data_IF_096655070138
#
_entry.id   IF_096655070138
#
_cell.length_a   1.000
_cell.length_b   1.000
_cell.length_c   1.000
_cell.angle_alpha   90.00
_cell.angle_beta   90.00
_cell.angle_gamma   90.00
#
_symmetry.space_group_name_H-M   'P 1'
#
loop_
_entity.id
_entity.type
_entity.pdbx_description
1 polymer ?
#
# COMPACT_ATOMS: atom_id res chain seq x y z
N UNK A 1 47.02 -37.59 -16.32
CA UNK A 1 47.04 -36.98 -16.34
C UNK A 1 46.20 -36.06 -15.56
N UNK A 2 46.29 -36.13 -15.86
CA UNK A 2 45.61 -35.97 -15.28
C UNK A 2 44.76 -35.69 -15.44
N UNK A 3 44.84 -35.71 -15.93
CA UNK A 3 43.56 -35.53 -15.72
C UNK A 3 42.99 -36.35 -14.79
N UNK A 4 43.45 -37.28 -14.94
CA UNK A 4 43.29 -37.61 -14.13
C UNK A 4 42.47 -37.32 -12.70
N UNK A 5 42.68 -37.48 -13.20
CA UNK A 5 42.33 -37.07 -11.92
C UNK A 5 42.26 -35.60 -12.50
N UNK A 6 43.60 -35.47 -13.25
CA UNK A 6 43.18 -33.91 -13.13
C UNK A 6 42.10 -33.74 -14.12
N UNK A 7 41.35 -34.61 -14.80
CA UNK A 7 40.18 -35.23 -15.18
C UNK A 7 39.36 -34.74 -14.40
N UNK A 8 39.25 -35.09 -12.99
CA UNK A 8 38.35 -35.01 -12.21
C UNK A 8 38.38 -33.73 -11.32
N UNK A 9 39.50 -33.02 -11.83
CA UNK A 9 39.85 -31.38 -11.14
C UNK A 9 39.40 -30.70 -12.28
N UNK A 10 39.23 -30.84 -13.42
CA UNK A 10 39.00 -29.88 -14.37
C UNK A 10 37.26 -30.40 -14.59
N UNK A 11 36.71 -31.18 -13.88
CA UNK A 11 35.28 -31.33 -14.01
C UNK A 11 34.56 -30.90 -12.99
N UNK A 12 35.60 -30.23 -11.28
CA UNK A 12 34.98 -29.66 -10.37
C UNK A 12 35.09 -28.62 -10.77
N UNK A 13 35.97 -27.77 -11.46
CA UNK A 13 35.71 -26.41 -11.98
C UNK A 13 34.94 -25.75 -13.16
N UNK A 14 34.95 -27.01 -13.80
CA UNK A 14 33.65 -26.79 -14.70
C UNK A 14 32.33 -26.55 -13.68
N UNK A 15 32.41 -27.65 -13.16
CA UNK A 15 30.65 -27.52 -12.39
C UNK A 15 30.40 -26.30 -11.53
N UNK A 16 31.73 -25.98 -10.95
CA UNK A 16 31.98 -24.57 -10.37
C UNK A 16 31.65 -23.65 -11.38
N UNK A 17 31.93 -23.43 -12.20
CA UNK A 17 31.38 -22.45 -13.29
C UNK A 17 30.20 -22.37 -13.75
N UNK A 18 29.59 -23.33 -13.48
CA UNK A 18 28.06 -23.88 -14.38
C UNK A 18 27.14 -23.28 -13.21
N UNK A 19 28.06 -23.70 -11.74
CA UNK A 19 27.02 -23.34 -10.56
C UNK A 19 26.80 -21.98 -10.45
N UNK A 20 27.69 -21.37 -10.47
CA UNK A 20 27.98 -19.66 -10.25
C UNK A 20 27.07 -18.84 -11.58
N UNK A 21 27.38 -19.63 -12.51
CA UNK A 21 26.21 -18.95 -13.82
C UNK A 21 24.69 -19.13 -13.50
N UNK A 22 24.17 -20.32 -13.09
CA UNK A 22 22.57 -20.44 -11.96
C UNK A 22 22.39 -19.61 -11.31
N UNK A 23 23.55 -19.70 -10.30
CA UNK A 23 23.39 -18.52 -9.22
C UNK A 23 23.03 -16.97 -9.72
N UNK A 24 24.02 -16.47 -10.32
CA UNK A 24 23.86 -15.58 -11.20
C UNK A 24 22.05 -15.13 -11.40
N UNK A 25 22.33 -15.68 -12.36
CA UNK A 25 20.76 -15.71 -12.78
C UNK A 25 19.89 -15.46 -11.74
N UNK A 26 19.34 -16.85 -10.99
CA UNK A 26 18.81 -16.43 -10.11
C UNK A 26 19.01 -14.84 -8.78
N UNK A 27 19.80 -14.85 -9.38
CA UNK A 27 20.13 -13.33 -8.26
C UNK A 27 19.88 -12.63 -9.07
N UNK A 28 19.47 -12.52 -10.69
CA UNK A 28 19.14 -11.32 -11.49
C UNK A 28 17.87 -11.30 -11.42
N UNK A 29 17.10 -12.88 -11.21
CA UNK A 29 15.41 -12.89 -11.05
C UNK A 29 15.07 -12.15 -9.94
N UNK A 30 15.86 -12.05 -8.57
CA UNK A 30 15.71 -11.92 -7.39
C UNK A 30 15.88 -10.35 -7.03
N UNK A 31 17.09 -9.99 -7.68
CA UNK A 31 16.62 -8.29 -8.08
C UNK A 31 15.78 -7.88 -9.02
N UNK A 32 15.26 -8.30 -9.79
CA UNK A 32 13.91 -8.00 -10.57
C UNK A 32 12.90 -7.79 -9.56
N UNK A 33 12.62 -9.02 -9.23
CA UNK A 33 11.38 -9.80 -8.36
C UNK A 33 11.60 -8.26 -7.20
N UNK A 34 12.43 -8.43 -6.58
CA UNK A 34 12.59 -7.04 -5.34
C UNK A 34 12.69 -5.78 -5.87
N UNK A 35 13.39 -5.83 -7.01
CA UNK A 35 12.93 -3.86 -7.31
C UNK A 35 11.28 -3.72 -7.55
N UNK A 36 10.55 -4.84 -7.84
CA UNK A 36 9.41 -4.84 -7.53
C UNK A 36 8.39 -4.71 -6.43
N UNK A 37 9.25 -5.61 -5.75
CA UNK A 37 8.55 -5.45 -4.02
C UNK A 37 9.25 -4.03 -3.58
N UNK A 38 9.96 -3.57 -3.61
CA UNK A 38 10.47 -2.25 -3.23
C UNK A 38 9.72 -1.07 -4.02
N UNK A 39 9.34 -1.45 -5.11
CA UNK A 39 7.81 -0.41 -5.32
C UNK A 39 6.95 -0.05 -5.06
N UNK A 40 6.13 -1.08 -4.66
CA UNK A 40 5.12 -1.97 -3.90
C UNK A 40 5.56 -1.52 -2.45
N UNK A 41 6.04 -2.10 -1.96
CA UNK A 41 6.68 -2.20 -0.27
C UNK A 41 6.63 -1.17 0.46
N UNK A 42 7.26 -0.89 1.51
CA UNK A 42 6.76 -0.50 2.52
C UNK A 42 6.83 1.38 2.41
N UNK A 43 5.62 1.79 1.68
CA UNK A 43 5.63 3.15 1.25
C UNK A 43 5.15 3.99 2.44
N UNK A 44 5.76 5.19 2.65
CA UNK A 44 5.49 6.00 3.98
C UNK A 44 4.26 6.10 3.39
N UNK A 45 3.32 6.39 4.44
CA UNK A 45 1.59 6.47 4.24
C UNK A 45 1.36 7.91 5.25
N UNK A 46 0.81 8.58 4.74
CA UNK A 46 0.83 10.21 4.91
C UNK A 46 -0.46 9.86 6.02
N UNK A 47 -0.32 9.98 7.18
CA UNK A 47 -1.65 10.47 8.10
C UNK A 47 -2.12 12.26 8.05
N UNK A 48 -3.53 12.36 7.84
CA UNK A 48 -4.14 13.64 7.24
C UNK A 48 -5.52 13.73 8.34
N UNK A 49 -5.64 15.10 8.90
CA UNK A 49 -6.64 15.00 9.88
C UNK A 49 -7.27 16.40 9.63
N UNK A 50 -8.26 16.44 9.13
CA UNK A 50 -9.32 17.51 8.67
C UNK A 50 -10.71 17.56 9.52
N UNK A 51 -10.55 19.31 9.95
CA UNK A 51 -12.15 19.89 10.49
C UNK A 51 -12.20 20.51 9.11
N UNK A 52 -13.84 20.35 9.09
CA UNK A 52 -15.01 20.80 8.51
C UNK A 52 -16.33 20.85 8.14
N UNK A 53 -16.55 22.06 8.28
CA UNK A 53 -18.30 22.32 8.49
C UNK A 53 -18.91 22.58 7.12
N UNK A 54 -18.33 22.31 5.86
CA UNK A 54 -18.65 22.06 4.90
C UNK A 54 -18.73 21.14 4.08
N UNK A 55 -19.78 21.52 2.66
CA UNK A 55 -19.71 20.28 1.92
C UNK A 55 -18.22 19.93 1.45
N UNK A 56 -17.75 18.70 0.70
CA UNK A 56 -16.51 18.61 0.47
C UNK A 56 -16.21 17.33 -0.71
N UNK A 57 -15.34 16.63 -0.74
CA UNK A 57 -15.11 15.87 -1.17
C UNK A 57 -13.77 15.10 -0.80
N UNK A 58 -13.44 13.86 -0.82
CA UNK A 58 -12.04 13.46 -0.45
C UNK A 58 -11.57 12.96 -1.68
N UNK A 59 -10.76 12.91 -2.46
CA UNK A 59 -10.39 12.83 -3.47
C UNK A 59 -9.97 11.00 -3.13
N UNK A 60 -10.21 10.16 -4.36
CA UNK A 60 -9.53 8.98 -4.94
C UNK A 60 -8.47 8.74 -4.28
N UNK A 61 -7.87 7.19 -3.98
CA UNK A 61 -6.63 6.86 -3.57
C UNK A 61 -6.14 6.73 -2.01
N UNK A 62 -6.76 7.12 -1.21
CA UNK A 62 -6.68 6.89 -0.07
C UNK A 62 -7.15 5.51 0.36
N UNK A 63 -6.11 4.59 1.37
CA UNK A 63 -6.14 4.06 2.01
C UNK A 63 -6.77 3.38 3.10
N UNK A 64 -7.24 4.55 3.72
CA UNK A 64 -8.00 4.25 4.78
C UNK A 64 -9.00 5.65 4.96
N UNK A 65 -10.04 5.82 5.43
CA UNK A 65 -10.78 6.90 5.79
C UNK A 65 -11.86 6.46 6.80
N UNK A 66 -12.01 8.00 7.70
CA UNK A 66 -13.10 7.65 9.11
C UNK A 66 -12.95 8.77 9.44
N UNK A 67 -14.49 8.92 9.00
CA UNK A 67 -14.93 10.30 9.55
C UNK A 67 -15.75 10.55 10.87
N UNK A 68 -15.96 11.11 11.38
CA UNK A 68 -16.36 11.19 13.00
C UNK A 68 -17.85 12.33 12.85
N UNK A 69 -18.98 12.28 13.19
CA UNK A 69 -19.51 13.63 13.18
C UNK A 69 -19.46 14.18 14.42
N UNK A 70 -19.14 15.15 14.66
CA UNK A 70 -18.62 15.84 16.30
C UNK A 70 -19.11 16.94 16.30
N UNK A 71 -19.96 17.45 15.55
CA UNK A 71 -20.90 18.39 15.15
C UNK A 71 -22.29 17.86 16.17
N UNK A 72 -23.31 18.74 16.21
CA UNK A 72 -24.60 18.65 17.20
C UNK A 72 -25.74 18.53 15.95
N UNK A 73 -25.37 18.25 14.76
CA UNK A 73 -26.47 18.20 13.73
C UNK A 73 -26.47 16.70 12.83
N UNK A 74 -27.55 16.53 12.14
CA UNK A 74 -26.64 15.29 10.97
C UNK A 74 -26.09 15.92 9.87
N UNK A 75 -24.93 15.19 9.27
CA UNK A 75 -24.23 15.38 8.36
C UNK A 75 -24.54 13.80 7.27
N UNK A 76 -24.04 14.28 6.28
CA UNK A 76 -24.30 13.04 5.14
C UNK A 76 -22.68 12.33 4.62
N UNK A 77 -22.23 11.31 4.41
CA UNK A 77 -21.52 10.60 3.87
C UNK A 77 -21.73 9.49 2.87
N UNK A 78 -21.35 9.92 1.32
CA UNK A 78 -21.88 9.45 0.40
C UNK A 78 -23.76 9.23 0.39
N UNK A 79 -24.14 10.09 0.54
CA UNK A 79 -25.82 10.19 0.99
C UNK A 79 -26.33 9.04 2.01
N UNK A 80 -25.36 8.61 3.08
CA UNK A 80 -25.89 8.27 4.35
C UNK A 80 -26.00 9.37 5.39
N UNK A 81 -26.75 9.16 6.17
CA UNK A 81 -26.92 10.46 7.47
C UNK A 81 -25.74 10.21 8.30
N UNK A 82 -24.93 10.68 8.68
CA UNK A 82 -24.25 10.36 9.87
C UNK A 82 -24.72 11.12 10.91
N UNK A 83 -25.25 10.50 12.36
CA UNK A 83 -25.44 11.33 13.20
C UNK A 83 -24.50 12.37 14.07
N UNK A 84 -24.89 12.90 14.83
CA UNK A 84 -23.97 13.12 16.14
C UNK A 84 -23.35 11.98 16.93
N UNK A 85 -22.08 12.17 17.09
CA UNK A 85 -20.93 11.20 17.39
C UNK A 85 -21.29 9.67 16.96
N UNK A 86 -21.88 9.72 15.27
CA UNK A 86 -21.25 8.61 15.00
C UNK A 86 -20.05 8.63 13.72
N UNK A 87 -19.13 7.63 13.70
CA UNK A 87 -18.52 7.53 13.06
C UNK A 87 -18.51 6.55 12.25
N UNK A 88 -18.37 6.78 10.57
CA UNK A 88 -17.88 5.69 9.64
C UNK A 88 -16.52 5.41 9.45
N UNK A 89 -16.01 4.43 9.28
CA UNK A 89 -14.76 3.90 8.49
C UNK A 89 -14.49 3.25 7.32
N UNK A 90 -13.65 3.56 6.32
CA UNK A 90 -13.74 3.37 4.89
C UNK A 90 -12.09 2.35 5.00
N UNK A 91 -12.05 1.59 4.58
CA UNK A 91 -10.78 0.56 4.16
C UNK A 91 -10.84 -0.32 3.16
N UNK A 92 -9.79 0.17 2.32
CA UNK A 92 -9.33 -0.57 1.09
C UNK A 92 -8.51 -2.02 1.24
N UNK A 93 -8.53 -2.14 2.29
CA UNK A 93 -8.19 -3.71 2.65
C UNK A 93 -6.78 -4.39 1.94
N UNK A 94 -6.68 -4.66 0.85
CA UNK A 94 -5.48 -5.39 0.41
C UNK A 94 -4.38 -3.90 -0.25
N UNK A 95 -3.54 -4.28 -0.16
CA UNK A 95 -2.18 -3.48 0.31
C UNK A 95 -2.13 -2.67 -0.97
N UNK A 96 -2.57 -3.38 -2.33
CA UNK A 96 -2.42 -2.26 -3.54
C UNK A 96 -3.65 -1.50 -3.82
N UNK A 97 -4.78 -2.21 -2.64
CA UNK A 97 -6.26 -0.89 -3.08
C UNK A 97 -6.04 0.75 -2.93
N UNK A 98 -7.42 1.16 -3.17
CA UNK A 98 -7.24 2.38 -2.88
C UNK A 98 -8.91 2.83 -2.96
N UNK A 99 -9.39 3.48 -2.13
CA UNK A 99 -10.62 3.57 -2.28
C UNK A 99 -11.13 4.72 -2.92
N UNK A 100 -12.34 4.92 -3.29
CA UNK A 100 -13.08 5.46 -4.34
C UNK A 100 -13.29 7.38 -3.97
N UNK A 101 -13.26 8.19 -4.62
CA UNK A 101 -14.22 9.66 -3.85
C UNK A 101 -15.01 9.44 -3.03
N UNK A 102 -14.88 9.80 -1.96
CA UNK A 102 -15.92 10.28 -0.77
C UNK A 102 -16.59 11.21 -0.82
N UNK A 103 -17.54 11.84 -1.07
CA UNK A 103 -18.39 13.07 -0.93
C UNK A 103 -18.90 13.06 0.84
N UNK A 104 -18.96 13.99 1.02
CA UNK A 104 -19.56 14.29 2.41
C UNK A 104 -20.03 15.67 2.57
N UNK A 105 -21.35 16.26 3.15
CA UNK A 105 -22.25 16.94 3.32
C UNK A 105 -21.75 17.34 5.39
N UNK A 106 -21.14 18.14 5.49
CA UNK A 106 -20.57 18.91 6.92
C UNK A 106 -21.66 20.21 7.16
N UNK A 107 -22.20 20.73 6.51
CA UNK A 107 -23.09 21.88 6.86
C UNK A 107 -23.71 21.76 7.54
N UNK A 108 -23.64 22.77 8.53
CA UNK A 108 -24.64 22.58 9.98
C UNK A 108 -24.00 21.91 10.83
N UNK A 109 -22.92 21.07 10.54
CA UNK A 109 -22.21 20.33 11.51
C UNK A 109 -21.00 20.05 11.25
N UNK A 110 -20.44 19.36 12.20
CA UNK A 110 -18.80 19.55 11.76
C UNK A 110 -18.27 18.03 12.42
N UNK A 111 -17.45 17.50 10.77
CA UNK A 111 -16.91 16.66 10.98
C UNK A 111 -15.26 16.30 10.90
N UNK A 112 -14.81 15.56 11.99
CA UNK A 112 -13.57 15.10 11.99
C UNK A 112 -13.18 13.93 10.78
N UNK A 113 -11.89 14.27 9.78
CA UNK A 113 -11.99 13.28 8.76
C UNK A 113 -10.32 12.68 9.34
N UNK A 114 -10.01 11.49 9.00
CA UNK A 114 -8.57 11.02 9.34
C UNK A 114 -8.95 9.77 7.73
N UNK A 115 -7.68 10.28 7.23
CA UNK A 115 -7.35 9.51 6.30
C UNK A 115 -6.04 9.22 6.05
N UNK A 116 -5.58 8.01 5.56
CA UNK A 116 -4.41 7.72 4.79
C UNK A 116 -4.16 7.72 3.45
N UNK A 117 -3.47 8.43 3.37
CA UNK A 117 -2.54 8.60 1.69
C UNK A 117 -1.18 7.57 1.37
#
# INVERSE_FOLDING_TARGET
>A
MSVGNINSYGDKKNNFSFQYKVLKGIADLLTAITGITVSIGPESRVTNIIRTTSTGNISAGKFSVSIANVGLANGTVKGVTLKPNETINFDAGALNNTLDDIDYIATGTEFLIIYIS
#
